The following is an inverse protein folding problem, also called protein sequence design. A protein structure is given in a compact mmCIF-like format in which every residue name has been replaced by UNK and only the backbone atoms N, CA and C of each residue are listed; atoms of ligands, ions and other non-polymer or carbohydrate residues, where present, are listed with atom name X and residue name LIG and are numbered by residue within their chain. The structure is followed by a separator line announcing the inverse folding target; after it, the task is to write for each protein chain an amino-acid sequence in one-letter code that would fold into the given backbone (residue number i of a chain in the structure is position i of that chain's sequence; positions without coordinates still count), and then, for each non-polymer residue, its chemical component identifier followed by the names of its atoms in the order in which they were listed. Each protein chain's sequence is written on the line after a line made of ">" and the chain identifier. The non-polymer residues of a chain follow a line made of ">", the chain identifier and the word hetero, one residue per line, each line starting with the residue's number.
data_IF_856746839045
#
_entry.id   IF_856746839045
#
_cell.length_a   1.000
_cell.length_b   1.000
_cell.length_c   1.000
_cell.angle_alpha   90.00
_cell.angle_beta   90.00
_cell.angle_gamma   90.00
#
_symmetry.space_group_name_H-M   'P 1'
#
loop_
_entity.id
_entity.type
_entity.pdbx_description
1 polymer ?
#
# COMPACT_ATOMS: atom_id res chain seq x y z
N UNK A 1 -4.74 9.93 -24.98
CA UNK A 1 -6.20 10.44 -24.64
C UNK A 1 -6.03 11.76 -23.32
N UNK A 2 -6.66 12.52 -23.77
CA UNK A 2 -6.94 13.36 -22.07
C UNK A 2 -7.32 12.22 -21.28
N UNK A 3 -6.85 12.47 -20.04
CA UNK A 3 -7.32 11.60 -18.96
C UNK A 3 -8.72 12.38 -18.27
N UNK A 4 -9.58 11.43 -18.37
CA UNK A 4 -10.96 11.62 -17.96
C UNK A 4 -11.90 10.84 -17.03
N UNK A 5 -10.78 10.02 -16.42
CA UNK A 5 -10.81 9.25 -14.83
C UNK A 5 -10.73 10.26 -13.84
N UNK A 6 -11.87 10.24 -13.10
CA UNK A 6 -12.13 10.47 -11.63
C UNK A 6 -12.28 9.52 -10.64
N UNK A 7 -11.53 8.94 -10.04
CA UNK A 7 -11.22 8.08 -9.21
C UNK A 7 -12.61 7.75 -8.36
N UNK A 8 -13.20 6.96 -8.95
CA UNK A 8 -14.27 6.31 -8.11
C UNK A 8 -14.75 6.21 -7.04
N UNK A 9 -13.16 5.41 -6.09
CA UNK A 9 -13.26 5.34 -4.84
C UNK A 9 -13.87 6.33 -3.89
N UNK A 10 -13.34 7.82 -4.28
CA UNK A 10 -13.69 8.85 -3.42
C UNK A 10 -14.85 9.26 -3.56
N UNK A 11 -15.31 9.63 -4.70
CA UNK A 11 -16.49 10.55 -5.73
C UNK A 11 -16.83 9.95 -6.62
N UNK A 12 -18.22 10.41 -6.63
CA UNK A 12 -18.84 9.66 -8.10
C UNK A 12 -17.88 10.00 -9.65
N UNK A 13 -17.82 9.28 -9.93
CA UNK A 13 -16.62 9.57 -11.33
C UNK A 13 -17.49 9.95 -11.98
N UNK A 14 -17.10 11.02 -12.98
CA UNK A 14 -17.37 10.99 -14.01
C UNK A 14 -17.14 10.39 -15.27
N UNK A 15 -16.86 9.46 -15.48
CA UNK A 15 -15.93 8.04 -16.27
C UNK A 15 -17.38 7.68 -16.80
N UNK A 16 -18.58 8.11 -17.14
CA UNK A 16 -19.67 8.15 -18.16
C UNK A 16 -20.35 9.46 -18.83
N UNK A 17 -19.44 10.85 -18.13
CA UNK A 17 -19.95 11.34 -18.93
C UNK A 17 -19.30 11.66 -20.02
N UNK A 18 -19.26 11.89 -21.09
CA UNK A 18 -18.85 12.38 -22.50
C UNK A 18 -17.89 14.00 -22.56
N UNK A 19 -19.09 15.24 -21.92
CA UNK A 19 -18.86 15.68 -22.00
C UNK A 19 -18.27 16.74 -20.83
N UNK A 20 -18.22 16.05 -19.69
CA UNK A 20 -17.97 16.61 -18.39
C UNK A 20 -16.38 17.47 -17.99
N UNK A 21 -16.51 18.47 -17.43
CA UNK A 21 -14.94 19.01 -17.38
C UNK A 21 -14.46 18.24 -16.48
N UNK A 22 -13.34 18.02 -16.77
CA UNK A 22 -12.29 17.69 -15.58
C UNK A 22 -12.23 17.93 -14.04
N UNK A 23 -12.86 17.53 -12.71
CA UNK A 23 -12.69 18.08 -11.46
C UNK A 23 -11.02 18.70 -11.63
N UNK A 24 -10.29 18.39 -12.09
CA UNK A 24 -9.11 18.61 -12.15
C UNK A 24 -9.03 20.53 -12.29
N UNK A 25 -9.87 20.97 -13.52
CA UNK A 25 -10.01 21.84 -14.00
C UNK A 25 -10.63 22.89 -12.67
N UNK A 26 -11.46 22.25 -11.37
CA UNK A 26 -11.81 22.80 -10.20
C UNK A 26 -11.41 21.84 -9.00
N UNK A 27 -9.89 21.90 -8.81
CA UNK A 27 -8.87 21.22 -7.69
C UNK A 27 -9.47 21.28 -6.77
N UNK A 28 -10.58 22.59 -6.07
CA UNK A 28 -11.08 22.51 -4.85
C UNK A 28 -12.08 22.30 -4.20
N UNK A 29 -12.84 21.60 -5.49
CA UNK A 29 -14.68 20.95 -5.30
C UNK A 29 -14.75 19.79 -4.70
N UNK A 30 -15.25 19.12 -3.55
CA UNK A 30 -15.50 18.01 -3.38
C UNK A 30 -17.28 18.07 -3.85
N UNK A 31 -17.37 16.36 -4.17
CA UNK A 31 -18.54 15.90 -4.51
C UNK A 31 -19.02 15.45 -3.10
N UNK A 32 -19.94 15.13 -2.60
CA UNK A 32 -20.50 14.24 -1.84
C UNK A 32 -21.50 13.76 -2.16
N UNK A 33 -21.91 13.55 -3.70
CA UNK A 33 -22.99 12.81 -4.08
C UNK A 33 -22.74 11.34 -3.69
N UNK A 34 -23.78 10.98 -3.35
CA UNK A 34 -23.90 9.15 -3.27
C UNK A 34 -23.62 8.29 -4.51
N UNK A 35 -23.56 7.30 -4.21
CA UNK A 35 -23.12 6.76 -5.86
C UNK A 35 -22.86 4.64 -5.30
N UNK A 36 -23.00 4.29 -6.37
CA UNK A 36 -23.15 2.83 -5.83
C UNK A 36 -21.71 2.61 -6.11
N UNK A 37 -21.22 1.15 -5.21
CA UNK A 37 -19.67 1.06 -5.87
C UNK A 37 -19.32 0.65 -7.30
N UNK A 38 -18.49 0.82 -8.29
CA UNK A 38 -17.93 0.84 -9.56
C UNK A 38 -17.27 -0.74 -9.58
N UNK A 39 -17.96 -1.19 -10.69
CA UNK A 39 -17.35 -2.55 -10.48
C UNK A 39 -15.87 -2.16 -11.54
N UNK A 40 -15.17 -3.32 -10.97
CA UNK A 40 -13.73 -3.49 -11.52
C UNK A 40 -13.27 -3.23 -12.64
N UNK A 41 -13.92 -3.65 -13.32
CA UNK A 41 -13.35 -3.97 -15.39
C UNK A 41 -13.92 -2.19 -15.70
N UNK A 42 -14.10 -0.92 -14.80
CA UNK A 42 -14.18 0.35 -15.30
C UNK A 42 -12.70 1.11 -14.59
N UNK A 43 -12.20 0.69 -13.65
CA UNK A 43 -11.33 1.15 -12.80
C UNK A 43 -9.96 0.46 -12.84
N UNK A 44 -9.64 -0.42 -12.84
CA UNK A 44 -8.67 -1.44 -13.06
C UNK A 44 -8.25 -1.81 -14.11
N UNK A 45 -6.46 -1.72 -14.25
CA UNK A 45 -5.80 -1.99 -14.99
C UNK A 45 -5.16 -3.38 -14.48
N UNK A 46 -5.58 -4.74 -15.63
CA UNK A 46 -4.85 -5.98 -15.29
C UNK A 46 -3.66 -6.11 -16.05
N UNK A 47 -2.06 -6.14 -15.16
CA UNK A 47 -0.96 -5.75 -14.99
C UNK A 47 -0.50 -7.85 -15.98
N UNK A 48 -1.15 -8.93 -15.82
CA UNK A 48 -0.79 -9.70 -15.89
C UNK A 48 -1.54 -10.56 -17.19
N UNK A 49 -2.50 -9.66 -17.56
CA UNK A 49 -3.32 -10.05 -18.78
C UNK A 49 -2.34 -10.37 -20.10
N UNK A 50 -1.18 -9.72 -20.15
CA UNK A 50 -0.90 -10.30 -21.34
C UNK A 50 0.39 -11.24 -21.29
N UNK A 51 0.51 -11.63 -22.31
CA UNK A 51 1.64 -12.77 -22.67
C UNK A 51 1.99 -14.26 -21.24
N UNK A 52 2.93 -15.02 -21.16
CA UNK A 52 2.86 -15.90 -20.73
C UNK A 52 3.25 -15.46 -19.38
N UNK A 53 2.07 -14.87 -18.67
CA UNK A 53 2.66 -14.01 -17.04
C UNK A 53 2.20 -15.75 -16.22
N UNK A 54 2.47 -15.07 -15.01
CA UNK A 54 2.27 -16.47 -13.67
C UNK A 54 1.05 -16.88 -13.72
N UNK A 55 0.49 -18.07 -13.48
CA UNK A 55 -0.88 -17.97 -12.54
C UNK A 55 -1.16 -17.12 -11.04
N UNK A 56 -2.60 -16.54 -11.72
CA UNK A 56 -3.18 -15.22 -10.71
C UNK A 56 -3.67 -14.38 -11.64
N UNK A 57 -3.80 -13.41 -10.07
CA UNK A 57 -4.25 -11.98 -11.16
C UNK A 57 -3.85 -10.87 -10.17
N UNK A 58 -3.19 -9.62 -10.77
CA UNK A 58 -2.69 -8.70 -10.34
C UNK A 58 -3.02 -7.52 -10.96
N UNK A 59 -4.24 -6.61 -10.24
CA UNK A 59 -4.77 -5.55 -10.94
C UNK A 59 -4.38 -4.15 -9.86
N UNK A 60 -4.24 -3.41 -10.78
CA UNK A 60 -4.06 -1.97 -10.42
C UNK A 60 -5.33 -1.14 -10.45
N UNK A 61 -5.36 -0.38 -9.34
CA UNK A 61 -6.07 1.43 -9.53
C UNK A 61 -5.21 2.38 -9.61
N UNK A 62 -4.52 2.60 -10.59
CA UNK A 62 -3.65 3.99 -10.29
C UNK A 62 -4.13 5.14 -9.64
N UNK A 63 -3.38 5.62 -9.22
CA UNK A 63 -3.39 6.97 -8.61
C UNK A 63 -3.55 7.99 -9.35
N UNK A 64 -4.13 8.84 -8.93
CA UNK A 64 -4.39 10.24 -9.40
C UNK A 64 -3.99 11.24 -9.42
N UNK A 65 -3.59 12.42 -9.91
CA UNK A 65 -3.30 13.94 -9.29
C UNK A 65 -4.39 14.60 -8.91
N UNK A 66 -5.25 14.22 -9.22
CA UNK A 66 -6.60 15.04 -8.50
C UNK A 66 -6.87 14.58 -7.15
N UNK A 67 -6.67 13.57 -6.40
CA UNK A 67 -7.08 13.28 -5.42
C UNK A 67 -6.22 14.08 -4.13
N UNK A 68 -5.13 14.47 -5.18
CA UNK A 68 -4.01 15.79 -3.97
C UNK A 68 -4.83 16.73 -3.38
N UNK A 69 -6.15 16.73 -4.04
CA UNK A 69 -7.44 18.16 -3.63
C UNK A 69 -7.82 17.54 -1.79
N UNK A 70 -8.00 16.55 -1.38
CA UNK A 70 -7.94 16.07 -0.58
C UNK A 70 -7.34 16.17 0.51
N UNK A 71 -6.22 16.82 0.17
CA UNK A 71 -4.72 17.72 1.25
C UNK A 71 -4.93 18.80 1.50
N UNK A 72 -5.53 19.56 0.90
CA UNK A 72 -5.99 20.56 1.18
C UNK A 72 -7.34 21.21 1.49
N UNK A 73 -7.98 20.12 1.52
CA UNK A 73 -9.61 20.64 1.65
C UNK A 73 -9.56 20.93 3.71
N UNK A 74 -10.60 21.76 3.48
CA UNK A 74 -11.00 21.98 4.93
C UNK A 74 -12.55 22.00 5.55
N UNK A 75 -13.47 21.49 4.38
CA UNK A 75 -14.88 21.03 4.78
C UNK A 75 -14.63 19.10 5.48
N UNK A 76 -14.67 19.44 6.55
CA UNK A 76 -14.79 18.07 7.50
C UNK A 76 -15.66 17.07 7.23
N UNK A 77 -17.00 17.50 7.08
CA UNK A 77 -18.06 16.92 6.86
C UNK A 77 -18.16 16.57 5.47
N UNK A 78 -17.50 17.17 4.31
CA UNK A 78 -17.70 16.44 3.09
C UNK A 78 -16.37 15.64 3.49
N UNK A 79 -15.47 15.29 4.01
CA UNK A 79 -14.63 14.55 3.82
C UNK A 79 -14.66 12.86 4.35
N UNK A 80 -15.60 13.48 5.37
CA UNK A 80 -16.39 12.36 6.46
C UNK A 80 -17.04 11.45 5.36
N UNK A 81 -18.15 11.93 4.62
CA UNK A 81 -18.84 11.56 3.63
C UNK A 81 -18.24 11.15 2.65
N UNK A 82 -17.05 11.42 2.01
CA UNK A 82 -15.77 10.82 1.19
C UNK A 82 -14.90 9.74 1.72
N UNK A 83 -14.62 9.64 2.77
CA UNK A 83 -14.03 8.82 3.46
C UNK A 83 -15.16 7.15 3.37
N UNK A 84 -16.72 7.44 3.69
CA UNK A 84 -17.97 6.55 3.65
C UNK A 84 -17.74 5.90 2.70
N UNK A 85 -17.27 6.70 1.43
CA UNK A 85 -17.56 5.98 -0.04
C UNK A 85 -16.63 4.72 -0.25
N UNK A 86 -15.40 5.77 0.12
CA UNK A 86 -14.14 4.84 0.05
C UNK A 86 -14.08 3.85 0.38
N UNK A 87 -14.47 3.46 2.12
CA UNK A 87 -14.53 2.78 2.96
C UNK A 87 -16.23 1.42 1.69
N UNK A 88 -16.41 1.90 1.77
CA UNK A 88 -17.99 1.12 1.09
C UNK A 88 -17.38 0.49 -0.19
N UNK A 89 -16.10 1.17 -0.99
CA UNK A 89 -15.76 0.52 -1.62
C UNK A 89 -15.05 -0.66 -2.05
N UNK A 90 -14.32 -0.43 -0.84
CA UNK A 90 -12.99 -0.98 -0.50
C UNK A 90 -13.57 -2.69 -0.01
N UNK A 91 -15.01 -2.43 0.45
CA UNK A 91 -15.95 -3.71 1.14
C UNK A 91 -16.57 -4.38 0.12
N UNK A 92 -17.10 -3.67 -1.29
CA UNK A 92 -17.04 -3.90 -2.23
C UNK A 92 -16.49 -4.97 -2.84
N UNK A 93 -15.15 -4.56 -2.99
CA UNK A 93 -13.90 -5.87 -3.93
C UNK A 93 -13.16 -6.26 -2.51
N UNK A 94 -13.27 -6.45 -1.24
CA UNK A 94 -13.05 -7.85 -0.52
C UNK A 94 -13.92 -9.03 -0.77
N UNK A 95 -14.99 -9.30 -1.99
CA UNK A 95 -15.95 -10.53 -2.61
C UNK A 95 -15.18 -10.83 -3.40
N UNK A 96 -13.84 -9.95 -4.22
CA UNK A 96 -13.61 -10.11 -5.58
C UNK A 96 -12.16 -10.09 -5.41
N UNK A 97 -11.36 -9.72 -4.51
CA UNK A 97 -9.91 -9.96 -3.87
C UNK A 97 -9.43 -10.87 -2.37
N UNK A 98 -8.55 -11.79 -2.93
CA UNK A 98 -7.69 -11.96 -1.78
C UNK A 98 -7.12 -11.37 -0.90
N UNK A 99 -6.54 -10.35 -1.64
CA UNK A 99 -5.74 -9.09 -1.05
C UNK A 99 -5.97 -8.29 -2.02
N UNK A 100 -6.47 -6.77 -0.30
CA UNK A 100 -6.20 -5.23 -1.08
C UNK A 100 -4.91 -4.99 -0.72
N UNK A 101 -3.48 -4.15 -1.53
CA UNK A 101 -2.52 -3.52 -1.28
C UNK A 101 -2.83 -1.80 -1.18
N UNK A 102 -3.32 -0.84 -0.35
CA UNK A 102 -2.03 0.16 -0.48
C UNK A 102 -0.79 0.69 -0.53
N UNK A 103 -0.69 1.48 -1.33
CA UNK A 103 0.51 2.26 -1.61
C UNK A 103 -0.15 3.34 -1.14
N UNK A 104 0.36 4.44 0.05
CA UNK A 104 0.19 5.34 0.15
C UNK A 104 1.28 6.42 0.49
N UNK A 105 1.76 7.26 0.27
CA UNK A 105 2.25 8.81 0.27
C UNK A 105 2.78 8.97 1.99
N UNK A 106 3.87 8.96 2.58
CA UNK A 106 4.38 8.63 4.20
C UNK A 106 3.79 9.89 4.80
N UNK A 107 3.26 10.63 4.07
CA UNK A 107 2.64 11.71 4.78
C UNK A 107 0.93 11.78 5.66
N UNK A 108 0.98 12.05 6.88
CA UNK A 108 -0.48 11.57 7.54
C UNK A 108 -1.40 12.60 6.62
N UNK A 109 -2.22 12.49 5.98
CA UNK A 109 -3.09 12.77 5.22
C UNK A 109 -4.16 12.01 5.25
N UNK A 110 -5.41 13.28 4.84
CA UNK A 110 -6.87 12.53 4.89
C UNK A 110 -6.83 11.09 4.52
N UNK A 111 -6.20 10.56 3.16
CA UNK A 111 -6.09 9.83 2.15
C UNK A 111 -5.45 8.41 2.99
N UNK A 112 -3.94 8.41 3.61
CA UNK A 112 -3.62 8.18 4.53
C UNK A 112 -4.13 7.25 5.92
N UNK A 113 -5.18 8.52 6.15
CA UNK A 113 -6.77 7.95 7.04
C UNK A 113 -7.47 7.31 6.54
N UNK A 114 -7.73 7.52 5.44
CA UNK A 114 -8.20 6.53 4.80
C UNK A 114 -7.91 4.98 4.61
N UNK A 115 -7.01 4.55 4.32
CA UNK A 115 -5.97 3.70 3.83
C UNK A 115 -5.87 2.89 5.10
N UNK A 116 -5.65 3.45 6.24
CA UNK A 116 -5.52 3.33 7.30
C UNK A 116 -6.59 2.64 8.42
N UNK A 117 -7.54 3.08 7.68
CA UNK A 117 -9.50 2.87 8.42
C UNK A 117 -9.92 1.54 7.82
N UNK A 118 -9.23 1.23 6.45
CA UNK A 118 -9.18 0.20 5.74
C UNK A 118 -8.74 -0.85 5.80
N UNK A 119 -7.31 -0.66 6.18
CA UNK A 119 -6.97 -1.97 6.28
C UNK A 119 -6.88 -2.93 7.30
N UNK A 120 -6.32 -3.92 7.56
CA UNK A 120 -6.48 -5.24 8.20
C UNK A 120 -5.31 -5.11 9.25
N UNK A 121 -4.18 -4.83 8.64
CA UNK A 121 -2.77 -4.33 8.68
C UNK A 121 -1.95 -3.94 7.91
N UNK A 122 -0.91 -2.89 8.20
CA UNK A 122 -0.42 -2.40 8.17
C UNK A 122 1.47 -2.84 8.28
N UNK A 123 1.78 -2.85 6.99
CA UNK A 123 3.65 -3.39 6.78
C UNK A 123 4.34 -2.13 6.14
N UNK A 124 4.59 -1.78 7.73
CA UNK A 124 6.25 -1.22 7.76
C UNK A 124 7.43 -1.11 7.28
N UNK A 125 7.92 -0.81 6.08
CA UNK A 125 9.58 -1.06 5.98
C UNK A 125 10.71 -0.46 6.54
N UNK A 126 11.27 -0.84 7.37
CA UNK A 126 12.57 -0.08 8.33
C UNK A 126 13.71 -0.26 8.08
N UNK A 127 14.71 0.27 7.96
CA UNK A 127 15.99 0.15 7.82
C UNK A 127 16.86 -0.33 8.87
N UNK A 128 17.56 -0.87 9.73
CA UNK A 128 18.59 -1.26 10.70
C UNK A 128 19.09 -0.16 11.23
N UNK A 129 18.48 0.96 11.06
CA UNK A 129 18.96 2.11 12.02
C UNK A 129 17.51 3.18 12.97
N UNK A 130 18.57 3.79 13.77
CA UNK A 130 18.01 4.42 14.66
C UNK A 130 16.49 5.40 13.85
N UNK A 131 17.02 6.37 12.58
CA UNK A 131 16.45 6.89 11.72
C UNK A 131 15.02 6.35 11.77
N UNK A 132 15.24 5.20 10.62
CA UNK A 132 13.68 4.31 10.23
C UNK A 132 13.05 3.82 11.88
N UNK A 133 13.51 3.29 12.79
CA UNK A 133 12.41 3.25 14.26
C UNK A 133 12.30 4.56 14.62
N UNK A 134 12.33 6.09 14.40
CA UNK A 134 11.96 6.82 14.85
C UNK A 134 9.99 7.08 13.77
N UNK A 135 10.63 7.02 12.47
CA UNK A 135 9.39 6.65 11.33
C UNK A 135 8.52 5.57 11.97
N UNK A 136 8.62 4.14 12.18
CA UNK A 136 7.77 3.80 12.56
C UNK A 136 7.06 3.57 14.33
N UNK A 137 7.65 4.28 14.84
CA UNK A 137 7.06 4.74 16.16
C UNK A 137 5.86 5.98 16.01
N UNK A 138 6.17 6.90 15.09
CA UNK A 138 4.95 7.61 14.67
C UNK A 138 4.44 7.08 13.65
N UNK A 139 4.49 6.11 13.50
CA UNK A 139 3.15 5.50 12.67
C UNK A 139 2.01 4.70 13.63
N UNK A 140 2.82 4.29 14.77
CA UNK A 140 2.12 3.53 16.03
C UNK A 140 1.38 4.59 16.79
N UNK A 141 2.22 5.67 16.89
CA UNK A 141 1.78 6.94 17.25
C UNK A 141 0.04 7.60 16.30
N UNK A 142 0.87 7.63 15.40
CA UNK A 142 -0.50 8.09 14.54
C UNK A 142 -2.16 6.60 14.14
N UNK A 143 -1.37 5.42 14.21
CA UNK A 143 -2.63 4.44 14.28
C UNK A 143 -3.22 4.38 16.02
N UNK A 144 -2.68 5.16 16.82
CA UNK A 144 -3.51 5.06 17.98
C UNK A 144 -4.00 6.32 18.17
N UNK A 145 -3.71 7.53 17.97
CA UNK A 145 -4.40 8.61 17.90
C UNK A 145 -5.46 9.27 16.61
N UNK A 146 -5.13 8.67 15.77
CA UNK A 146 -5.94 8.97 14.54
C UNK A 146 -6.80 7.97 14.05
N UNK A 147 -6.56 7.17 14.72
CA UNK A 147 -7.60 5.46 14.18
C UNK A 147 -8.77 5.62 15.14
N UNK A 148 -9.75 4.59 15.16
CA UNK A 148 -10.23 4.59 16.19
C UNK A 148 -10.21 3.23 16.61
N UNK A 149 -10.17 2.98 17.87
CA UNK A 149 -9.86 1.56 18.66
C UNK A 149 -10.28 0.61 17.54
N UNK A 150 -11.42 0.11 17.40
CA UNK A 150 -12.40 -0.74 16.50
C UNK A 150 -11.85 -0.79 14.90
N UNK A 151 -11.06 0.00 14.90
CA UNK A 151 -10.35 0.18 13.32
C UNK A 151 -8.97 0.21 12.96
N UNK A 152 -8.37 0.17 14.33
CA UNK A 152 -6.75 0.19 14.19
C UNK A 152 -6.58 -1.09 13.69
N UNK A 153 -5.55 -1.10 12.13
CA UNK A 153 -4.52 -2.18 11.39
C UNK A 153 -3.65 -2.44 12.43
N UNK A 154 -3.19 -4.24 12.21
CA UNK A 154 -2.41 -4.93 13.13
C UNK A 154 -1.29 -3.56 12.81
N UNK A 155 0.24 -3.91 13.32
CA UNK A 155 0.97 -3.35 12.83
C UNK A 155 1.93 -4.35 12.53
N UNK A 156 2.84 -4.46 11.53
CA UNK A 156 4.22 -5.60 11.03
C UNK A 156 5.35 -4.32 10.37
N UNK A 157 6.13 -5.20 11.18
CA UNK A 157 7.45 -3.95 10.69
C UNK A 157 8.40 -4.69 9.95
N UNK A 158 8.94 -4.61 8.71
CA UNK A 158 10.10 -5.36 8.02
C UNK A 158 11.11 -4.65 7.40
N UNK A 159 12.09 -5.27 8.51
CA UNK A 159 13.55 -5.08 7.95
C UNK A 159 13.95 -4.86 6.22
N UNK A 160 13.97 -3.81 6.10
CA UNK A 160 14.02 -3.62 4.65
C UNK A 160 15.77 -3.20 4.31
N UNK A 161 16.10 -3.86 2.86
CA UNK A 161 17.13 -3.34 2.21
C UNK A 161 18.30 -3.78 3.20
N UNK A 162 18.59 -4.96 4.03
CA UNK A 162 19.26 -5.27 5.40
C UNK A 162 20.97 -6.21 4.52
N UNK A 163 21.71 -5.77 4.70
CA UNK A 163 23.16 -6.10 4.26
C UNK A 163 23.37 -7.44 4.35
N UNK A 164 24.22 -8.15 3.65
CA UNK A 164 24.27 -9.57 4.29
C UNK A 164 25.35 -9.73 5.15
N UNK A 165 26.36 -8.78 5.36
CA UNK A 165 27.38 -8.69 6.46
C UNK A 165 26.52 -7.93 7.95
N UNK A 166 25.08 -7.48 7.67
CA UNK A 166 24.56 -6.79 9.01
C UNK A 166 23.03 -7.52 9.17
N UNK A 167 23.85 -8.74 9.60
CA UNK A 167 23.12 -9.13 11.09
C UNK A 167 23.24 -8.02 12.03
N UNK A 168 23.21 -6.59 11.90
CA UNK A 168 23.67 -5.65 12.46
C UNK A 168 23.19 -6.30 14.20
N UNK A 169 23.89 -5.42 15.04
CA UNK A 169 23.63 -5.59 16.34
C UNK A 169 22.31 -5.20 16.67
N UNK A 170 21.71 -4.06 15.67
CA UNK A 170 20.83 -3.37 16.32
C UNK A 170 19.32 -3.97 15.54
N UNK A 171 19.37 -5.25 14.87
CA UNK A 171 18.73 -6.00 14.34
C UNK A 171 18.05 -6.86 15.56
N UNK A 172 19.65 -7.71 16.03
CA UNK A 172 19.28 -8.39 17.08
C UNK A 172 18.41 -7.60 18.21
N UNK A 173 19.24 -6.84 18.72
CA UNK A 173 19.11 -5.87 19.79
C UNK A 173 17.49 -5.36 20.02
N UNK A 174 16.54 -5.00 18.51
CA UNK A 174 15.28 -5.07 17.80
C UNK A 174 14.21 -6.27 18.41
N UNK A 175 15.25 -6.87 18.06
CA UNK A 175 14.07 -8.50 17.65
C UNK A 175 13.84 -9.09 19.45
N UNK A 176 14.81 -8.77 20.03
CA UNK A 176 15.54 -8.69 21.54
C UNK A 176 15.00 -8.06 22.55
N UNK A 177 13.92 -6.99 22.19
CA UNK A 177 13.21 -5.97 22.75
C UNK A 177 13.66 -4.63 23.46
N UNK A 178 15.40 -4.25 23.35
CA UNK A 178 15.97 -3.38 23.77
C UNK A 178 15.48 -2.26 23.01
N UNK A 179 15.31 -1.92 21.93
CA UNK A 179 13.99 -0.53 21.23
C UNK A 179 13.22 -0.61 22.37
N UNK A 180 12.24 -1.32 22.23
CA UNK A 180 10.32 -1.00 22.72
C UNK A 180 10.60 -0.12 23.24
N UNK A 181 11.30 0.35 24.71
CA UNK A 181 11.30 1.43 25.22
C UNK A 181 11.41 2.60 24.73
N UNK A 182 12.15 2.64 23.99
CA UNK A 182 12.38 3.86 22.83
C UNK A 182 11.32 4.04 21.91
N UNK A 183 11.04 3.17 20.82
CA UNK A 183 9.82 2.86 20.15
C UNK A 183 8.46 3.53 20.91
N UNK A 184 8.62 3.20 22.11
CA UNK A 184 7.55 3.37 23.13
C UNK A 184 5.71 2.78 22.68
N UNK A 185 5.83 1.01 21.95
CA UNK A 185 5.59 0.39 21.69
C UNK A 185 6.22 -0.91 21.38
N UNK A 186 5.75 -2.49 21.72
CA UNK A 186 6.57 -3.66 21.63
C UNK A 186 6.60 -3.86 19.88
N UNK A 187 7.51 -3.29 19.63
CA UNK A 187 8.28 -3.35 18.24
C UNK A 187 8.99 -4.77 18.53
N UNK A 188 9.70 -5.13 18.80
CA UNK A 188 9.88 -6.71 19.20
C UNK A 188 8.94 -7.78 18.66
N UNK A 189 7.62 -7.60 19.30
CA UNK A 189 6.77 -8.03 18.62
C UNK A 189 5.89 -8.38 17.71
N UNK A 190 6.11 -6.57 16.86
CA UNK A 190 5.62 -6.43 15.90
C UNK A 190 6.47 -6.48 14.48
N UNK A 191 7.53 -6.99 14.47
CA UNK A 191 8.70 -7.42 13.61
C UNK A 191 8.22 -8.49 13.61
N UNK A 192 8.54 -8.85 11.83
CA UNK A 192 8.64 -9.78 10.72
C UNK A 192 9.96 -10.96 11.23
N UNK A 193 9.42 -11.97 11.07
CA UNK A 193 10.96 -13.00 11.54
C UNK A 193 12.09 -12.80 10.39
N UNK A 194 10.96 -12.74 9.57
CA UNK A 194 11.88 -12.33 8.05
C UNK A 194 12.24 -11.35 7.88
N UNK A 195 13.32 -11.20 7.33
CA UNK A 195 13.96 -9.47 6.52
C UNK A 195 14.10 -9.85 4.97
N UNK A 196 14.16 -8.56 4.54
CA UNK A 196 14.41 -8.09 2.73
C UNK A 196 16.01 -8.12 2.67
N UNK A 197 16.64 -8.74 2.34
CA UNK A 197 18.10 -8.79 2.14
C UNK A 197 18.01 -7.65 0.59
N UNK A 198 18.86 -6.90 0.74
CA UNK A 198 19.73 -5.95 0.32
C UNK A 198 19.69 -6.81 -1.43
N UNK A 199 18.90 -6.16 -2.74
CA UNK A 199 18.77 -6.96 -3.95
C UNK A 199 18.80 -6.12 -5.13
N UNK A 200 19.66 -5.94 -6.14
CA UNK A 200 19.48 -5.52 -7.49
C UNK A 200 18.29 -6.13 -8.15
N UNK A 201 17.63 -7.25 -8.23
CA UNK A 201 16.63 -7.78 -8.50
C UNK A 201 15.40 -7.40 -8.49
N UNK A 202 15.26 -6.21 -7.30
CA UNK A 202 13.99 -5.38 -7.15
C UNK A 202 14.14 -4.12 -8.33
N UNK A 203 15.01 -3.95 -8.59
CA UNK A 203 15.10 -2.71 -9.61
C UNK A 203 13.93 -3.03 -10.84
N UNK A 204 13.37 -1.60 -11.43
CA UNK A 204 12.35 -1.72 -12.51
C UNK A 204 13.24 -1.44 -13.76
N UNK A 205 12.96 -2.61 -15.22
CA UNK A 205 14.13 -1.90 -16.00
C UNK A 205 12.87 -0.70 -16.78
N UNK A 206 13.02 -0.11 -17.96
CA UNK A 206 12.54 0.69 -18.60
C UNK A 206 11.36 -0.05 -19.61
N UNK A 207 10.72 0.53 -19.96
CA UNK A 207 9.29 -0.50 -20.88
C UNK A 207 9.73 -0.41 -21.87
N UNK A 208 9.69 -1.80 -22.62
CA UNK A 208 9.86 -2.23 -23.53
C UNK A 208 8.44 -2.59 -24.79
N UNK A 209 8.53 -2.12 -25.91
CA UNK A 209 7.25 -2.76 -27.13
C UNK A 209 7.46 -3.83 -26.71
N UNK A 210 6.26 -4.12 -26.84
CA UNK A 210 6.02 -5.66 -26.79
C UNK A 210 5.91 -6.85 -25.30
N UNK A 211 6.51 -6.25 -24.42
CA UNK A 211 7.03 -6.81 -23.14
C UNK A 211 5.68 -6.13 -22.28
N UNK A 212 5.28 -7.59 -21.62
CA UNK A 212 4.08 -6.77 -20.40
C UNK A 212 4.85 -6.48 -19.24
N UNK A 213 4.24 -5.35 -18.59
CA UNK A 213 4.67 -4.41 -17.37
C UNK A 213 5.41 -5.22 -16.18
N UNK A 214 4.79 -6.27 -15.87
CA UNK A 214 4.97 -7.61 -14.99
C UNK A 214 6.29 -7.77 -15.54
N UNK A 215 6.48 -8.13 -16.46
CA UNK A 215 8.34 -8.63 -16.34
C UNK A 215 9.19 -7.15 -16.41
N UNK A 216 8.84 -5.97 -15.98
CA UNK A 216 9.72 -4.69 -15.93
C UNK A 216 10.62 -5.17 -14.63
N UNK A 217 10.67 -5.51 -13.51
CA UNK A 217 11.32 -5.88 -12.72
C UNK A 217 11.98 -6.91 -12.49
N UNK A 218 13.33 -6.88 -12.52
CA UNK A 218 14.78 -7.51 -12.77
C UNK A 218 14.69 -8.73 -12.43
N UNK A 219 13.71 -9.30 -10.99
CA UNK A 219 13.24 -10.27 -10.47
C UNK A 219 12.63 -11.37 -11.26
N UNK A 220 11.98 -11.14 -12.18
CA UNK A 220 11.23 -11.76 -13.52
C UNK A 220 12.46 -12.10 -14.96
N UNK A 221 12.98 -11.66 -14.88
CA UNK A 221 13.91 -11.56 -16.09
C UNK A 221 15.57 -11.61 -15.76
N UNK A 222 15.81 -11.22 -14.66
CA UNK A 222 17.21 -11.21 -14.67
C UNK A 222 18.22 -12.54 -14.26
N UNK A 223 19.30 -12.48 -14.50
CA UNK A 223 20.43 -13.37 -14.70
C UNK A 223 21.66 -13.34 -13.66
N UNK A 224 21.96 -14.45 -12.85
CA UNK A 224 23.29 -13.90 -12.29
C UNK A 224 22.97 -14.38 -10.73
N UNK A 225 23.93 -14.85 -9.20
CA UNK A 225 24.12 -14.90 -8.22
C UNK A 225 22.72 -14.07 -7.52
N UNK A 226 22.43 -14.99 -6.69
CA UNK A 226 21.86 -13.84 -5.80
C UNK A 226 20.23 -14.08 -5.80
N UNK A 227 19.44 -14.58 -7.17
CA UNK A 227 18.09 -14.52 -7.57
C UNK A 227 17.50 -15.39 -7.22
N UNK A 228 18.13 -16.75 -6.77
CA UNK A 228 16.95 -17.78 -6.37
C UNK A 228 16.80 -16.78 -4.65
N UNK A 229 17.73 -17.05 -3.96
CA UNK A 229 18.06 -16.40 -2.01
C UNK A 229 17.25 -14.76 -1.95
N UNK A 230 16.67 -14.23 -3.17
CA UNK A 230 15.75 -12.83 -3.22
C UNK A 230 14.49 -13.34 -3.63
N UNK A 231 14.54 -14.63 -4.35
CA UNK A 231 12.97 -15.37 -4.70
C UNK A 231 12.28 -15.95 -3.57
N UNK A 232 13.45 -16.65 -2.67
CA UNK A 232 13.30 -17.01 -1.50
C UNK A 232 12.66 -16.87 -0.24
N UNK A 233 13.01 -15.50 -0.20
CA UNK A 233 13.19 -14.69 0.68
C UNK A 233 11.65 -13.67 0.50
N UNK A 234 11.71 -12.75 -0.53
CA UNK A 234 10.01 -12.64 -0.67
C UNK A 234 9.08 -13.87 -0.26
N UNK A 235 9.26 -15.10 -0.80
CA UNK A 235 8.16 -16.15 -0.61
C UNK A 235 7.97 -16.17 0.71
N UNK A 236 9.06 -16.48 1.75
CA UNK A 236 9.25 -16.43 2.88
C UNK A 236 8.09 -15.46 3.78
N UNK A 237 8.64 -14.03 3.47
CA UNK A 237 7.98 -12.96 3.90
C UNK A 237 6.43 -12.75 3.31
N UNK A 238 6.44 -13.39 2.15
CA UNK A 238 4.67 -13.50 1.64
C UNK A 238 3.90 -14.48 2.37
N UNK A 239 4.41 -15.49 2.71
CA UNK A 239 3.66 -16.51 3.54
C UNK A 239 3.70 -16.31 5.13
N UNK A 240 4.98 -15.26 5.71
CA UNK A 240 4.58 -15.09 7.21
C UNK A 240 3.62 -13.93 7.29
N UNK A 241 3.57 -13.06 5.96
CA UNK A 241 2.18 -12.07 6.51
C UNK A 241 0.69 -12.19 5.77
N UNK A 242 0.87 -13.78 5.57
CA UNK A 242 -0.17 -14.63 4.97
C UNK A 242 -0.85 -15.26 6.26
N UNK A 243 -0.01 -15.99 6.82
CA UNK A 243 -0.20 -16.53 8.43
C UNK A 243 -0.72 -15.05 9.33
N UNK A 244 0.00 -13.77 9.69
CA UNK A 244 -0.49 -13.22 10.21
C UNK A 244 -1.72 -12.25 9.70
N UNK A 245 -2.02 -12.28 8.88
CA UNK A 245 -3.66 -11.73 8.12
C UNK A 245 -4.61 -12.60 8.26
N UNK A 246 -4.54 -14.22 8.14
CA UNK A 246 -5.87 -14.95 8.68
C UNK A 246 -5.84 -15.02 9.85
N UNK A 247 -4.39 -14.71 10.65
CA UNK A 247 -5.26 -14.66 12.24
C UNK A 247 -5.82 -13.21 12.80
N UNK A 248 -5.90 -12.57 11.91
CA UNK A 248 -6.67 -11.21 12.22
C UNK A 248 -8.46 -11.59 11.92
N UNK A 249 -8.45 -12.56 11.33
CA UNK A 249 -10.25 -12.73 10.93
C UNK A 249 -10.63 -13.79 12.27
#
# INVERSE_FOLDING_TARGET
>A
AADKSVISLFERSRLHTRNAESPAEHWLNLSTEPFAPVARDYLVHDIMAEGNSPPGRFDIISGQFEISKYAFATDNDALEQIKRHFLRQVDFYRSEYDLIVFDTNPNATFLTRCALEAADRVLAPMHTDIYSLRGVKLLDQVLRTQIPVGKRPALSVLFNAVSRSEQSTFEADARNGTFDDVARFPLSDALLKSALPRSKHLAVKPPQEGQPAWKQLVIHSGRGGGLKQIRESLKTIALELKELCDETH
#
